data_IF_973483508482
#
_entry.id   IF_973483508482
#
_cell.length_a   1.000
_cell.length_b   1.000
_cell.length_c   1.000
_cell.angle_alpha   90.00
_cell.angle_beta   90.00
_cell.angle_gamma   90.00
#
_symmetry.space_group_name_H-M   'P 1'
#
loop_
_entity.id
_entity.type
_entity.pdbx_description
1 polymer ?
#
# COMPACT_ATOMS: atom_id res chain seq x y z
N UNK A 1 27.36 -2.98 -27.13
CA UNK A 1 27.30 -3.10 -25.72
C UNK A 1 25.85 -2.63 -24.91
N UNK A 2 25.36 -1.64 -25.35
CA UNK A 2 24.41 -1.25 -24.67
C UNK A 2 22.68 -2.34 -24.87
N UNK A 3 22.71 -3.10 -25.45
CA UNK A 3 22.38 -3.97 -26.01
C UNK A 3 21.84 -5.35 -24.44
N UNK A 4 23.10 -5.65 -24.19
CA UNK A 4 23.44 -6.73 -22.94
C UNK A 4 22.67 -5.98 -21.80
N UNK A 5 23.40 -4.55 -21.59
CA UNK A 5 23.05 -3.72 -20.83
C UNK A 5 21.94 -3.76 -20.27
N UNK A 6 20.52 -2.97 -21.43
CA UNK A 6 19.53 -3.14 -21.11
C UNK A 6 18.80 -4.87 -20.79
N UNK A 7 19.00 -5.51 -21.00
CA UNK A 7 19.05 -6.95 -21.21
C UNK A 7 18.76 -7.66 -19.75
N UNK A 8 20.10 -7.69 -19.59
CA UNK A 8 20.68 -7.58 -18.06
C UNK A 8 19.48 -6.48 -16.78
N UNK A 9 19.01 -5.08 -17.05
CA UNK A 9 18.46 -4.23 -16.77
C UNK A 9 17.05 -4.86 -16.60
N UNK A 10 16.45 -6.03 -17.73
CA UNK A 10 14.78 -6.15 -17.56
C UNK A 10 15.03 -7.33 -17.23
N UNK A 11 15.96 -7.61 -16.80
CA UNK A 11 16.40 -9.40 -15.88
C UNK A 11 16.21 -9.06 -14.43
N UNK A 12 17.54 -8.06 -14.29
CA UNK A 12 16.90 -7.56 -12.83
C UNK A 12 16.10 -7.21 -12.25
N UNK A 13 14.95 -6.19 -13.44
CA UNK A 13 13.55 -5.93 -13.01
C UNK A 13 12.59 -6.72 -13.10
N UNK A 14 12.74 -7.71 -13.58
CA UNK A 14 11.82 -9.08 -13.62
C UNK A 14 12.04 -10.02 -11.81
N UNK A 15 13.33 -9.82 -11.48
CA UNK A 15 14.19 -10.27 -10.31
C UNK A 15 13.26 -10.02 -9.39
N UNK A 16 13.58 -8.42 -9.44
CA UNK A 16 13.18 -7.68 -8.10
C UNK A 16 11.72 -7.78 -8.51
N UNK A 17 10.62 -7.67 -9.37
CA UNK A 17 9.15 -7.97 -9.19
C UNK A 17 9.04 -9.29 -9.02
N UNK A 18 9.75 -10.67 -8.74
CA UNK A 18 9.52 -11.70 -8.29
C UNK A 18 9.42 -11.98 -6.69
N UNK A 19 10.43 -10.93 -6.13
CA UNK A 19 10.84 -10.79 -4.90
C UNK A 19 10.01 -9.71 -4.42
N UNK A 20 9.46 -8.60 -4.77
CA UNK A 20 8.46 -7.96 -3.95
C UNK A 20 7.35 -8.67 -4.12
N UNK A 21 6.63 -9.35 -4.99
CA UNK A 21 5.26 -10.29 -4.67
C UNK A 21 5.56 -11.49 -3.90
N UNK A 22 6.45 -11.78 -3.73
CA UNK A 22 7.28 -13.20 -2.53
C UNK A 22 6.68 -12.48 -0.92
N UNK A 23 7.57 -11.16 -0.93
CA UNK A 23 7.62 -10.41 0.18
C UNK A 23 6.61 -9.75 0.80
N UNK A 24 5.67 -9.37 -0.56
CA UNK A 24 4.29 -9.35 -0.50
C UNK A 24 3.08 -10.06 0.30
N UNK A 25 2.93 -11.16 -0.29
CA UNK A 25 2.40 -12.14 0.04
C UNK A 25 2.54 -12.71 1.86
N UNK A 26 4.17 -12.58 2.03
CA UNK A 26 5.11 -12.82 2.94
C UNK A 26 3.96 -12.30 4.33
N UNK A 27 4.09 -10.97 4.00
CA UNK A 27 3.34 -10.00 4.94
C UNK A 27 1.96 -9.70 5.26
N UNK A 28 1.47 -10.54 4.28
CA UNK A 28 -0.08 -10.91 4.37
C UNK A 28 -0.68 -12.05 5.01
N UNK A 29 0.49 -12.92 5.01
CA UNK A 29 0.47 -14.20 5.81
C UNK A 29 1.25 -13.83 7.56
N UNK A 30 1.59 -12.80 7.50
CA UNK A 30 2.29 -12.24 8.72
C UNK A 30 1.22 -11.86 9.64
N UNK A 31 0.39 -10.81 9.24
CA UNK A 31 -0.60 -10.00 9.15
C UNK A 31 -1.78 -11.20 9.77
N UNK A 32 -2.01 -12.01 9.23
CA UNK A 32 -2.91 -13.10 9.89
C UNK A 32 -2.24 -13.52 10.87
N UNK A 33 -0.90 -14.00 11.62
CA UNK A 33 -0.70 -14.56 11.89
C UNK A 33 -0.68 -13.63 13.14
N UNK A 34 -0.48 -12.10 13.42
CA UNK A 34 -0.46 -11.65 14.60
C UNK A 34 -2.06 -11.06 14.47
N UNK A 35 -2.80 -11.36 13.86
CA UNK A 35 -4.21 -11.24 14.26
C UNK A 35 -4.79 -12.55 14.77
N UNK A 36 -3.91 -13.44 14.86
CA UNK A 36 -4.83 -14.68 15.64
C UNK A 36 -4.23 -15.08 17.23
N UNK A 37 -3.52 -14.08 17.22
CA UNK A 37 -2.72 -13.95 18.57
C UNK A 37 -3.41 -12.97 19.44
N UNK A 38 -4.59 -12.56 19.42
CA UNK A 38 -5.29 -11.43 20.18
C UNK A 38 -4.65 -9.77 19.96
N UNK A 39 -5.74 -9.30 21.05
CA UNK A 39 -5.33 -7.73 21.05
C UNK A 39 -4.56 -7.38 22.19
N UNK A 40 -3.04 -7.43 21.93
CA UNK A 40 -2.66 -6.95 23.26
C UNK A 40 -1.95 -5.54 22.68
N UNK A 41 -1.10 -4.82 23.84
CA UNK A 41 -0.47 -3.48 23.29
C UNK A 41 0.60 -3.34 21.83
N UNK A 42 1.16 -4.94 22.12
CA UNK A 42 2.40 -5.48 21.57
C UNK A 42 1.85 -5.79 20.13
N UNK A 43 0.81 -6.11 19.87
CA UNK A 43 -0.50 -6.70 18.74
C UNK A 43 -0.55 -5.37 17.85
N UNK A 44 -0.69 -3.87 18.79
CA UNK A 44 -0.75 -2.79 17.46
C UNK A 44 0.38 -2.39 17.05
N UNK A 45 1.20 -2.34 17.43
CA UNK A 45 2.41 -2.09 16.84
C UNK A 45 2.66 -2.48 15.47
N UNK A 46 2.67 -4.02 16.27
CA UNK A 46 3.25 -5.42 14.96
C UNK A 46 2.20 -5.56 14.08
N UNK A 47 0.42 -4.76 14.10
CA UNK A 47 -0.30 -4.89 13.27
C UNK A 47 0.50 -3.85 11.96
N UNK A 48 0.10 -2.55 13.08
CA UNK A 48 0.54 -1.30 12.07
C UNK A 48 2.05 -1.71 11.17
N UNK A 49 3.36 -1.76 11.88
CA UNK A 49 4.69 -1.91 11.17
C UNK A 49 4.53 -3.31 9.76
N UNK A 50 3.12 -4.23 10.09
CA UNK A 50 2.88 -5.34 8.70
C UNK A 50 1.97 -4.42 7.84
N UNK A 51 1.08 -4.01 8.65
CA UNK A 51 0.42 -2.64 7.29
C UNK A 51 1.41 -1.67 6.33
N UNK A 52 2.26 -1.00 7.18
CA UNK A 52 3.03 -0.01 6.77
C UNK A 52 4.01 -0.47 5.41
N UNK A 53 4.45 -1.91 5.73
CA UNK A 53 5.14 -2.83 4.96
C UNK A 53 4.47 -3.20 3.51
N UNK A 54 3.16 -3.97 3.90
CA UNK A 54 2.69 -3.98 2.84
C UNK A 54 2.08 -2.70 2.21
N UNK A 55 2.28 -1.56 2.29
CA UNK A 55 1.80 -0.14 1.33
C UNK A 55 3.25 -0.26 0.79
N UNK A 56 4.62 0.40 1.51
CA UNK A 56 5.41 0.31 0.85
C UNK A 56 5.83 -0.97 -0.03
N UNK A 57 5.65 -2.15 -0.31
CA UNK A 57 5.73 -3.22 -1.29
C UNK A 57 4.70 -2.72 -2.36
N UNK A 58 3.33 -2.06 -1.98
CA UNK A 58 2.50 -1.92 -3.27
C UNK A 58 3.34 -0.48 -3.93
N UNK A 59 4.24 0.33 -3.44
CA UNK A 59 4.21 1.24 -3.89
C UNK A 59 5.85 0.91 -4.80
N UNK A 60 6.54 0.12 -4.24
CA UNK A 60 7.72 -0.13 -4.83
C UNK A 60 7.64 -1.12 -5.84
N UNK A 61 6.72 -1.76 -5.87
CA UNK A 61 6.08 -3.42 -7.00
C UNK A 61 5.11 -2.26 -8.29
N UNK A 62 4.54 -1.13 -8.10
CA UNK A 62 4.01 0.13 -9.44
C UNK A 62 5.33 0.47 -9.49
N UNK A 63 6.07 1.09 -8.82
CA UNK A 63 7.16 1.65 -9.99
C UNK A 63 8.08 0.97 -10.63
N UNK A 64 8.16 -0.78 -10.22
CA UNK A 64 9.00 -1.54 -10.98
C UNK A 64 8.41 -1.79 -12.06
N UNK A 65 6.62 -1.73 -12.43
CA UNK A 65 6.08 -2.19 -13.47
C UNK A 65 5.45 -1.02 -13.87
N UNK A 66 6.41 0.50 -14.01
CA UNK A 66 6.32 1.46 -14.39
C UNK A 66 4.76 2.10 -14.21
N UNK A 67 4.60 2.23 -13.41
CA UNK A 67 3.67 3.13 -12.14
C UNK A 67 4.12 4.26 -11.69
N UNK A 68 3.71 5.37 -11.68
CA UNK A 68 3.60 6.08 -10.56
C UNK A 68 3.27 6.65 -9.20
N UNK A 69 4.61 6.50 -8.22
CA UNK A 69 3.88 6.90 -6.93
C UNK A 69 2.45 7.97 -6.92
N UNK A 70 2.40 9.10 -7.52
CA UNK A 70 1.25 9.85 -8.07
C UNK A 70 -0.23 9.41 -8.67
N UNK A 71 0.56 7.94 -9.63
CA UNK A 71 -0.96 7.58 -10.36
C UNK A 71 -1.53 6.87 -9.19
N UNK A 72 -0.88 5.84 -8.31
CA UNK A 72 -1.42 5.22 -7.66
C UNK A 72 -2.05 5.76 -6.31
N UNK A 73 -1.66 7.33 -5.76
CA UNK A 73 -1.79 7.56 -4.93
C UNK A 73 -3.36 8.32 -5.39
N UNK A 74 -3.48 9.08 -6.53
CA UNK A 74 -4.46 9.36 -7.23
C UNK A 74 -5.81 8.81 -7.59
N UNK A 75 -5.48 7.27 -8.03
CA UNK A 75 -6.19 5.96 -8.14
C UNK A 75 -6.80 5.11 -6.13
N UNK A 76 -5.98 5.80 -5.37
CA UNK A 76 -6.47 5.45 -3.98
C UNK A 76 -7.55 6.83 -3.30
N UNK A 77 -7.26 7.80 -4.09
CA UNK A 77 -8.22 9.42 -3.29
C UNK A 77 -9.50 9.29 -4.34
N UNK A 78 -9.35 8.45 -5.61
CA UNK A 78 -10.37 8.39 -6.34
C UNK A 78 -11.93 7.20 -5.77
N UNK A 79 -11.13 6.09 -5.44
CA UNK A 79 -11.70 5.20 -4.84
C UNK A 79 -12.41 5.91 -3.34
N UNK A 80 -11.81 6.02 -2.62
CA UNK A 80 -11.99 6.74 -1.26
C UNK A 80 -13.82 7.58 -1.59
N UNK A 81 -12.84 8.28 -2.78
CA UNK A 81 -14.28 9.43 -3.10
C UNK A 81 -15.27 8.77 -3.68
N UNK A 82 -15.02 7.89 -4.29
CA UNK A 82 -16.47 7.04 -5.28
C UNK A 82 -16.91 6.07 -4.37
N UNK A 83 -16.40 5.47 -3.23
CA UNK A 83 -16.98 4.86 -1.73
C UNK A 83 -17.33 5.40 -0.89
N UNK A 84 -17.22 6.71 -0.96
CA UNK A 84 -18.33 7.52 -0.08
C UNK A 84 -19.50 8.11 -0.52
N UNK A 85 -19.58 8.11 -2.50
CA UNK A 85 -20.82 9.05 -3.29
C UNK A 85 -21.71 7.43 -2.79
N UNK A 86 -21.13 6.49 -2.99
CA UNK A 86 -21.83 5.15 -3.46
C UNK A 86 -22.56 4.87 -2.15
N UNK A 87 -22.20 5.28 -0.97
CA UNK A 87 -22.59 5.00 0.43
C UNK A 87 -22.38 3.83 0.57
N UNK A 88 -21.02 3.01 0.57
CA UNK A 88 -20.50 1.44 0.29
C UNK A 88 -20.67 1.22 2.16
N UNK A 89 -21.15 0.57 2.82
CA UNK A 89 -21.15 -0.52 3.55
C UNK A 89 -20.35 0.15 4.67
N UNK A 90 -19.18 -0.17 4.20
CA UNK A 90 -17.54 0.62 5.29
C UNK A 90 -18.30 1.69 5.86
N UNK A 91 -18.65 2.72 4.28
CA UNK A 91 -18.56 4.07 5.03
C UNK A 91 -20.31 4.03 5.74
N UNK A 92 -21.10 3.61 5.05
CA UNK A 92 -22.28 3.68 5.73
C UNK A 92 -22.95 3.01 7.38
N UNK A 93 -21.84 2.16 8.02
CA UNK A 93 -21.98 1.93 8.84
C UNK A 93 -20.49 2.82 9.84
N UNK A 94 -19.64 2.68 9.66
CA UNK A 94 -18.25 3.07 9.88
C UNK A 94 -17.53 4.23 10.07
N UNK A 95 -18.11 4.98 8.79
CA UNK A 95 -17.34 6.19 8.41
C UNK A 95 -15.66 6.16 7.84
N UNK A 96 -15.39 4.89 7.55
CA UNK A 96 -14.21 5.13 7.70
C UNK A 96 -13.43 5.70 6.77
N UNK A 97 -14.04 6.04 4.87
CA UNK A 97 -13.93 6.23 4.16
C UNK A 97 -13.63 7.99 4.40
N UNK A 98 -14.82 8.17 5.06
CA UNK A 98 -14.49 9.95 5.70
C UNK A 98 -13.54 10.23 6.21
N UNK A 99 -13.01 9.55 7.32
CA UNK A 99 -12.49 9.34 8.54
C UNK A 99 -10.71 9.39 7.68
N UNK A 100 -10.79 8.76 6.69
CA UNK A 100 -9.59 8.15 5.59
C UNK A 100 -9.26 9.60 5.43
N UNK A 101 -10.33 9.92 4.23
CA UNK A 101 -10.21 11.39 3.42
C UNK A 101 -9.31 12.61 4.31
N UNK A 102 -9.93 12.82 5.79
CA UNK A 102 -9.51 13.85 6.03
C UNK A 102 -8.26 13.71 6.85
N UNK A 103 -7.46 12.54 7.21
CA UNK A 103 -6.19 12.45 7.81
C UNK A 103 -5.66 12.21 6.70
N UNK A 104 -5.45 11.76 5.27
CA UNK A 104 -4.93 11.77 4.25
C UNK A 104 -5.00 13.39 3.76
N UNK A 105 -5.84 14.17 3.53
CA UNK A 105 -6.03 15.62 3.53
C UNK A 105 -5.01 16.40 4.48
N UNK A 106 -5.19 16.58 5.48
CA UNK A 106 -4.21 16.99 6.67
C UNK A 106 -3.11 16.63 6.67
N UNK A 107 -2.61 15.55 6.16
CA UNK A 107 -1.27 15.09 6.28
C UNK A 107 -0.40 15.79 5.01
N UNK A 108 -0.82 15.80 3.98
CA UNK A 108 -0.17 16.81 2.73
C UNK A 108 -0.50 18.43 3.17
N UNK A 109 -1.25 18.50 4.11
CA UNK A 109 -1.21 20.18 4.39
C UNK A 109 -0.12 20.86 5.20
N UNK A 110 0.34 19.83 6.08
CA UNK A 110 1.53 19.58 7.12
C UNK A 110 2.73 19.10 6.24
N UNK A 111 3.09 18.74 5.12
CA UNK A 111 3.64 18.69 4.64
C UNK A 111 4.21 19.82 3.58
N UNK A 112 3.61 21.17 3.23
CA UNK A 112 3.52 22.41 2.40
C UNK A 112 4.04 23.34 3.42
N UNK A 113 4.34 23.36 4.85
CA UNK A 113 4.87 24.14 5.85
C UNK A 113 6.35 23.83 5.98
#
# INVERSE_FOLDING_TARGET
>A
MALFDREIDITRNIKIIEWLKSELLTDIANLFKVLVNGVREEVHESVSETLSNIILICYMLGRRLGVSYNSIEIKINNKIKLGIIENHDVEKYYGDLTELAKHLNSSRIKNKV
#
